data_IF_468304725834
#
_entry.id   IF_468304725834
#
_cell.length_a   1.000
_cell.length_b   1.000
_cell.length_c   1.000
_cell.angle_alpha   90.00
_cell.angle_beta   90.00
_cell.angle_gamma   90.00
#
_symmetry.space_group_name_H-M   'P 1'
#
loop_
_entity.id
_entity.type
_entity.pdbx_description
1 polymer ?
#
# COMPACT_ATOMS: atom_id res chain seq x y z
N UNK A 1 -2.12 -6.63 -1.54
CA UNK A 1 -1.63 -7.44 -0.45
C UNK A 1 -0.83 -8.07 -0.53
N UNK A 2 -0.94 -8.67 -1.21
CA UNK A 2 0.24 -10.45 -2.44
C UNK A 2 1.21 -9.79 -2.90
N UNK A 3 0.94 -8.80 -3.87
CA UNK A 3 2.35 -8.15 -4.45
C UNK A 3 3.09 -7.60 -3.43
N UNK A 4 3.03 -7.40 -2.86
CA UNK A 4 3.96 -6.32 -2.07
C UNK A 4 4.52 -6.98 -0.53
N UNK A 5 3.50 -7.90 -0.58
CA UNK A 5 4.27 -8.98 0.38
C UNK A 5 5.44 -10.01 -0.31
N UNK A 6 5.43 -10.41 -1.57
CA UNK A 6 6.30 -10.72 -2.82
C UNK A 6 7.41 -10.18 -3.16
N UNK A 7 7.13 -8.71 -2.59
CA UNK A 7 8.02 -7.76 -2.43
C UNK A 7 8.67 -7.76 -1.12
N UNK A 8 8.71 -8.24 -0.36
CA UNK A 8 9.33 -8.28 1.17
C UNK A 8 8.48 -7.59 1.91
N UNK A 9 7.54 -6.70 1.78
CA UNK A 9 6.91 -5.43 2.38
C UNK A 9 5.72 -5.77 2.97
N UNK A 10 5.69 -5.27 4.31
CA UNK A 10 4.70 -5.78 5.16
C UNK A 10 3.63 -4.67 4.40
N UNK A 11 1.82 -4.99 4.50
CA UNK A 11 1.09 -4.24 4.03
C UNK A 11 -0.26 -5.13 4.68
N UNK A 12 -1.32 -3.93 4.69
CA UNK A 12 -2.46 -4.63 5.61
C UNK A 12 -3.33 -3.31 4.90
N UNK A 13 -4.82 -3.96 4.71
CA UNK A 13 -6.05 -3.10 4.40
C UNK A 13 -7.00 -2.41 5.37
N UNK A 14 -7.01 -0.95 4.82
CA UNK A 14 -7.95 -0.42 5.72
C UNK A 14 -9.47 -0.12 5.36
N UNK A 15 -10.37 -0.43 5.67
CA UNK A 15 -12.38 -0.06 4.64
C UNK A 15 -12.21 1.20 5.40
N UNK A 16 -12.28 2.32 4.92
CA UNK A 16 -13.09 3.29 5.19
C UNK A 16 -14.36 3.27 4.57
N UNK A 17 -15.45 4.42 5.36
CA UNK A 17 -16.65 4.35 4.57
C UNK A 17 -16.67 5.69 4.02
N UNK A 18 -17.60 6.29 3.27
CA UNK A 18 -17.48 7.45 2.63
C UNK A 18 -18.93 8.16 3.18
N UNK A 19 -19.08 9.85 3.15
CA UNK A 19 -20.36 9.85 3.55
C UNK A 19 -21.76 9.79 3.31
N UNK A 20 -21.27 9.35 2.16
CA UNK A 20 -22.34 8.73 0.94
C UNK A 20 -22.95 7.40 0.83
N UNK A 21 -21.60 6.65 1.97
CA UNK A 21 -21.67 5.28 2.34
C UNK A 21 -21.19 4.24 1.63
N UNK A 22 -20.19 4.29 0.46
CA UNK A 22 -19.13 4.05 -0.02
C UNK A 22 -17.93 3.15 0.69
N UNK A 23 -17.81 1.99 0.61
CA UNK A 23 -16.91 0.94 1.31
C UNK A 23 -15.65 1.42 0.34
N UNK A 24 -14.38 1.65 0.69
CA UNK A 24 -13.40 2.08 0.08
C UNK A 24 -12.00 1.07 0.54
N UNK A 25 -11.47 0.84 0.49
CA UNK A 25 -10.08 0.26 0.65
C UNK A 25 -8.70 0.18 0.35
N UNK A 26 -8.18 0.97 1.38
CA UNK A 26 -7.12 1.57 1.27
C UNK A 26 -5.95 0.60 1.92
N UNK A 27 -5.27 0.55 0.69
CA UNK A 27 -3.36 -0.24 1.25
C UNK A 27 -2.48 0.63 1.87
N UNK A 28 -1.82 0.22 2.91
CA UNK A 28 -1.36 0.49 3.59
C UNK A 28 0.23 -0.21 3.51
N UNK A 29 1.58 -0.10 2.77
CA UNK A 29 2.50 -0.86 2.90
C UNK A 29 3.76 -0.02 4.17
N UNK A 30 4.07 -0.54 5.20
CA UNK A 30 4.62 -0.19 6.01
C UNK A 30 6.18 -0.11 5.71
N UNK A 31 6.75 0.77 6.39
CA UNK A 31 8.08 0.59 6.02
C UNK A 31 9.16 -0.11 6.38
N UNK A 32 8.72 -1.47 7.17
CA UNK A 32 8.80 -2.51 7.89
C UNK A 32 9.14 -3.39 6.99
N UNK A 33 10.18 -4.03 6.64
CA UNK A 33 10.15 -5.59 6.06
C UNK A 33 9.94 -6.96 7.12
N UNK A 34 9.26 -7.42 6.44
CA UNK A 34 8.80 -8.87 6.67
C UNK A 34 10.41 -9.24 7.80
N UNK A 35 9.51 -9.75 9.22
CA UNK A 35 10.61 -9.72 10.08
C UNK A 35 11.05 -8.45 10.62
N UNK A 36 11.50 -7.13 10.05
CA UNK A 36 11.53 -5.88 11.34
C UNK A 36 10.30 -5.26 11.65
N UNK A 37 10.64 -5.45 13.51
CA UNK A 37 10.03 -4.37 14.15
C UNK A 37 10.59 -3.20 14.56
N UNK A 38 11.10 -2.41 13.88
CA UNK A 38 10.89 -1.12 13.92
C UNK A 38 9.52 -0.21 14.70
N UNK A 39 9.93 0.49 15.55
CA UNK A 39 8.52 1.34 16.11
C UNK A 39 8.73 2.89 15.49
N UNK A 40 9.81 2.94 14.90
CA UNK A 40 9.96 4.55 14.69
C UNK A 40 8.48 4.89 13.56
N UNK A 41 8.46 6.06 14.38
CA UNK A 41 7.08 6.92 13.11
C UNK A 41 8.17 7.40 11.90
N UNK A 42 7.35 7.01 11.12
CA UNK A 42 7.48 7.95 9.70
C UNK A 42 7.03 8.35 9.09
N UNK A 43 6.65 10.01 8.53
CA UNK A 43 6.08 10.36 7.49
C UNK A 43 5.21 9.36 6.82
N UNK A 44 3.84 9.56 6.85
CA UNK A 44 2.81 9.09 5.77
C UNK A 44 2.69 9.68 4.10
N UNK A 45 2.80 9.24 3.42
CA UNK A 45 2.75 9.50 2.16
C UNK A 45 1.14 8.82 1.68
N UNK A 46 0.40 9.63 0.85
CA UNK A 46 -0.52 9.40 0.63
C UNK A 46 -0.72 9.05 -0.86
N UNK A 47 -1.12 8.06 -2.15
CA UNK A 47 -0.67 8.26 -3.40
C UNK A 47 -2.22 7.77 -3.73
N UNK A 48 -2.51 8.61 -4.89
CA UNK A 48 -3.71 7.99 -5.53
C UNK A 48 -3.60 8.01 -7.01
N UNK A 49 -4.13 6.68 -7.55
CA UNK A 49 -4.43 6.57 -8.84
C UNK A 49 -5.16 7.95 -9.64
N UNK A 50 -5.02 7.44 -10.86
CA UNK A 50 -6.25 8.18 -11.92
C UNK A 50 -7.26 7.46 -12.29
N UNK A 51 -7.74 8.01 -13.69
CA UNK A 51 -9.05 7.25 -14.01
C UNK A 51 -8.53 6.03 -14.43
N UNK A 52 -9.52 5.08 -14.86
CA UNK A 52 -9.17 3.58 -15.17
C UNK A 52 -8.10 2.91 -14.63
N UNK A 53 -7.34 3.17 -13.21
CA UNK A 53 -6.43 2.59 -12.78
C UNK A 53 -7.29 2.35 -11.12
N UNK A 54 -6.29 1.52 -10.29
CA UNK A 54 -6.18 0.82 -9.14
C UNK A 54 -4.71 1.19 -8.32
N UNK A 55 -4.77 1.21 -6.76
CA UNK A 55 -3.44 1.39 -6.50
C UNK A 55 -2.34 0.33 -6.58
N UNK A 56 -2.46 -1.03 -7.42
CA UNK A 56 -1.97 -1.78 -8.05
C UNK A 56 -0.47 -1.08 -8.75
N UNK A 57 -0.56 -0.26 -9.12
CA UNK A 57 0.24 0.58 -10.74
C UNK A 57 1.20 1.13 -9.61
N UNK A 58 1.08 1.06 -8.34
CA UNK A 58 2.15 1.87 -7.47
C UNK A 58 3.05 0.86 -7.13
N UNK A 59 2.22 -0.44 -6.58
CA UNK A 59 3.76 -1.86 -6.40
C UNK A 59 3.37 -2.78 -7.39
N UNK A 60 2.80 -2.67 -8.36
CA UNK A 60 3.14 -3.95 -9.70
C UNK A 60 4.73 -4.02 -10.32
N UNK A 61 5.65 -3.34 -10.28
CA UNK A 61 6.83 -3.18 -10.13
C UNK A 61 7.76 -3.32 -9.08
N UNK A 62 8.25 -4.43 -8.73
CA UNK A 62 9.23 -4.63 -7.57
C UNK A 62 10.37 -4.03 -7.36
N UNK A 63 10.98 -3.90 -6.18
CA UNK A 63 11.96 -2.48 -5.91
C UNK A 63 13.28 -2.56 -6.70
N UNK A 64 13.32 -3.82 -7.58
CA UNK A 64 14.63 -3.96 -7.72
C UNK A 64 14.87 -4.06 -9.24
N UNK A 65 13.72 -3.49 -9.88
CA UNK A 65 12.96 -3.12 -11.45
C UNK A 65 12.71 -1.87 -11.63
N UNK A 66 12.94 -0.92 -13.15
CA UNK A 66 12.04 0.21 -13.69
C UNK A 66 11.32 -0.35 -14.48
N UNK A 67 10.06 0.14 -15.36
CA UNK A 67 9.41 0.87 -16.28
C UNK A 67 9.78 0.85 -17.09
#
# INVERSE_FOLDING_TARGET
IEITKSHGYKSEPHNVTTPDGWTLTLFRVSSNTIGENSTSVRPVIYIQHGAAASSYLFVVVGPDRSI
#
